data_IF_925144286898
#
_entry.id   IF_925144286898
#
_cell.length_a   1.000
_cell.length_b   1.000
_cell.length_c   1.000
_cell.angle_alpha   90.00
_cell.angle_beta   90.00
_cell.angle_gamma   90.00
#
_symmetry.space_group_name_H-M   'P 1'
#
loop_
_entity.id
_entity.type
_entity.pdbx_description
1 polymer ?
#
# COMPACT_ATOMS: atom_id res chain seq x y z
N UNK A 1 -9.63 -16.12 7.69
CA UNK A 1 -10.03 -14.64 7.39
C UNK A 1 -9.39 -14.26 6.03
N UNK A 2 -10.58 -13.60 5.41
CA UNK A 2 -10.26 -13.60 3.90
C UNK A 2 -9.17 -12.60 3.97
N UNK A 3 -8.61 -12.51 2.77
CA UNK A 3 -6.96 -11.58 2.81
C UNK A 3 -8.18 -10.12 1.96
N UNK A 4 -7.80 -9.12 1.87
CA UNK A 4 -8.13 -7.63 1.03
C UNK A 4 -6.96 -6.68 1.24
N UNK A 5 -7.21 -6.31 0.13
CA UNK A 5 -6.54 -5.26 -0.44
C UNK A 5 -7.46 -3.41 -0.17
N UNK A 6 -6.40 -2.86 0.88
CA UNK A 6 -6.95 -1.35 0.66
C UNK A 6 -6.00 -0.51 -0.52
N UNK A 7 -7.15 0.03 -1.07
CA UNK A 7 -6.32 1.08 -2.16
C UNK A 7 -6.84 2.57 -1.85
N UNK A 8 -5.95 3.44 -2.02
CA UNK A 8 -5.87 4.83 -1.58
C UNK A 8 -4.39 5.12 -2.02
N UNK A 9 -3.99 6.66 -1.27
CA UNK A 9 -3.30 7.60 -1.19
C UNK A 9 -1.92 6.91 -0.80
N UNK A 10 -0.97 6.56 -0.17
CA UNK A 10 0.03 6.04 0.46
C UNK A 10 1.16 6.97 0.97
N UNK A 11 1.93 6.79 2.11
CA UNK A 11 3.10 7.85 2.40
C UNK A 11 3.56 6.86 3.24
N UNK A 12 4.58 6.02 2.88
CA UNK A 12 5.36 5.00 3.60
C UNK A 12 7.00 5.63 4.11
N UNK A 13 7.32 5.27 5.44
CA UNK A 13 8.87 5.53 5.43
C UNK A 13 9.26 4.05 5.58
N UNK A 14 10.43 4.14 4.90
CA UNK A 14 11.58 3.06 4.75
C UNK A 14 12.41 2.73 5.14
N UNK A 15 12.96 4.11 6.09
CA UNK A 15 14.18 4.57 7.12
C UNK A 15 13.83 5.91 8.00
N UNK A 16 14.56 6.01 8.97
CA UNK A 16 13.83 7.48 9.46
C UNK A 16 14.92 8.40 8.41
N UNK A 17 14.09 9.60 8.33
CA UNK A 17 14.31 10.69 7.37
C UNK A 17 15.78 10.97 7.95
N UNK A 18 16.66 11.77 7.44
CA UNK A 18 18.00 12.78 7.88
C UNK A 18 17.43 14.27 7.97
N UNK A 19 16.66 14.52 7.33
CA UNK A 19 16.13 15.75 7.09
C UNK A 19 14.85 15.99 6.40
N UNK A 20 13.90 17.43 6.64
CA UNK A 20 12.69 17.21 5.92
C UNK A 20 12.56 16.92 4.37
N UNK A 21 13.77 17.22 3.75
CA UNK A 21 13.76 17.22 2.58
C UNK A 21 14.43 15.64 1.73
N UNK A 22 14.46 14.54 2.57
CA UNK A 22 15.04 13.60 1.89
C UNK A 22 14.13 12.79 1.76
N UNK A 23 13.58 12.76 0.54
CA UNK A 23 13.03 12.35 -0.25
C UNK A 23 13.23 10.57 -0.65
N UNK A 24 14.55 10.01 -0.27
CA UNK A 24 14.94 8.96 -0.51
C UNK A 24 14.15 7.84 0.96
N UNK A 25 13.92 8.20 1.89
CA UNK A 25 13.43 7.82 3.01
C UNK A 25 11.91 7.23 2.93
N UNK A 26 11.59 8.02 1.97
CA UNK A 26 10.14 7.40 1.92
C UNK A 26 9.57 7.38 0.60
N UNK A 27 8.33 6.95 0.03
CA UNK A 27 7.99 6.16 -0.87
C UNK A 27 6.06 6.75 -0.80
N UNK A 28 6.09 7.65 -1.76
CA UNK A 28 4.19 8.01 -2.00
C UNK A 28 4.08 7.88 -3.12
N UNK A 29 2.80 6.55 -2.92
CA UNK A 29 1.78 6.30 -4.13
C UNK A 29 0.79 7.39 -4.15
N UNK A 30 0.77 7.66 -4.99
CA UNK A 30 -0.79 8.48 -5.67
C UNK A 30 -1.81 7.69 -5.43
N UNK A 31 -1.63 6.30 -6.54
CA UNK A 31 -2.58 4.91 -6.19
C UNK A 31 -1.90 3.80 -5.46
N UNK A 32 -1.43 3.70 -4.38
CA UNK A 32 -1.37 3.05 -3.52
C UNK A 32 -1.97 1.71 -3.14
N UNK A 33 -1.41 0.82 -2.66
CA UNK A 33 -2.39 -0.59 -1.87
C UNK A 33 -1.58 -1.21 -0.79
N UNK A 34 -2.56 -1.82 0.04
CA UNK A 34 -2.20 -2.48 0.98
C UNK A 34 -2.66 -4.03 0.92
N UNK A 35 -1.61 -5.10 0.44
CA UNK A 35 -2.75 -6.54 1.17
C UNK A 35 -2.57 -6.71 2.29
N UNK A 36 -3.61 -6.97 2.99
CA UNK A 36 -3.41 -7.20 4.13
C UNK A 36 -4.11 -9.09 4.40
N UNK A 37 -3.57 -9.84 5.16
CA UNK A 37 -3.71 -10.82 5.16
C UNK A 37 -4.00 -11.40 6.77
N UNK A 38 -4.69 -12.06 7.50
CA UNK A 38 -4.86 -12.41 8.39
C UNK A 38 -4.24 -11.04 9.51
N UNK A 39 -4.79 -9.92 9.19
CA UNK A 39 -4.32 -8.53 9.81
C UNK A 39 -2.95 -8.18 10.09
N UNK A 40 -2.37 -8.92 9.00
CA UNK A 40 -0.84 -8.20 8.61
C UNK A 40 -0.80 -8.17 7.36
N UNK A 41 0.36 -6.72 6.98
CA UNK A 41 0.33 -6.14 5.95
C UNK A 41 1.26 -7.13 5.60
N UNK A 42 1.35 -7.87 4.18
CA UNK A 42 1.95 -8.80 3.36
C UNK A 42 2.28 -8.65 2.37
N UNK A 43 1.62 -7.09 1.38
CA UNK A 43 2.40 -6.25 0.62
C UNK A 43 1.78 -5.21 0.72
N UNK A 44 2.97 -3.98 0.20
CA UNK A 44 2.86 -2.65 -0.14
C UNK A 44 3.37 -1.79 -1.09
N UNK A 45 2.75 -1.28 -1.45
CA UNK A 45 3.16 -0.28 -3.13
C UNK A 45 2.19 -0.38 -3.68
N UNK A 46 2.60 0.39 -5.38
CA UNK A 46 1.13 0.63 -6.59
C UNK A 46 0.40 -0.35 -6.50
N UNK A 47 -0.93 0.21 -6.25
CA UNK A 47 -1.83 -0.99 -7.06
C UNK A 47 -1.54 -1.68 -7.32
N UNK A 48 -1.34 -1.57 -8.86
CA UNK A 48 -1.06 -2.63 -9.80
C UNK A 48 -0.15 -3.66 -9.41
N UNK A 49 0.86 -3.44 -8.73
CA UNK A 49 1.53 -4.49 -8.66
C UNK A 49 1.65 -5.18 -6.94
N UNK A 50 0.24 -4.70 -6.29
CA UNK A 50 -0.47 -5.15 -5.19
C UNK A 50 -1.48 -6.18 -5.78
N UNK A 51 -2.12 -5.53 -6.54
CA UNK A 51 -3.28 -6.51 -7.40
C UNK A 51 -2.42 -7.86 -8.26
N UNK A 52 -1.57 -7.86 -8.72
CA UNK A 52 -1.05 -8.62 -9.08
C UNK A 52 -0.45 -9.72 -7.86
N UNK A 53 0.10 -9.55 -6.93
CA UNK A 53 0.20 -10.54 -5.67
C UNK A 53 -0.99 -10.84 -4.82
N UNK A 54 -1.81 -10.27 -5.03
CA UNK A 54 -3.24 -11.20 -4.72
C UNK A 54 -3.63 -12.31 -4.93
N UNK A 55 -4.14 -13.21 -4.23
CA UNK A 55 -5.28 -14.26 -5.26
C UNK A 55 -6.12 -13.96 -5.74
N UNK A 56 -6.90 -15.16 -6.85
CA UNK A 56 -8.03 -14.43 -7.67
C UNK A 56 -9.14 -14.24 -6.46
N UNK A 57 -9.82 -13.15 -6.38
CA UNK A 57 -11.31 -12.75 -6.03
C UNK A 57 -10.70 -12.24 -4.30
N UNK A 58 -9.53 -11.85 -4.20
CA UNK A 58 -9.53 -10.95 -2.89
C UNK A 58 -10.05 -10.03 -3.59
N UNK A 59 -11.09 -8.82 -2.63
CA UNK A 59 -11.84 -7.77 -2.73
C UNK A 59 -10.58 -6.67 -2.66
N UNK A 60 -11.09 -5.22 -3.53
CA UNK A 60 -10.46 -3.85 -2.96
C UNK A 60 -11.62 -2.87 -2.36
N UNK A 61 -11.10 -2.66 -0.98
CA UNK A 61 -11.86 -1.42 -0.73
C UNK A 61 -10.94 -0.08 -1.03
N UNK A 62 -11.79 0.79 -1.47
CA UNK A 62 -11.24 2.16 -2.41
C UNK A 62 -11.27 2.99 -1.24
N UNK A 63 -10.84 3.89 -0.76
CA UNK A 63 -10.37 4.69 0.03
C UNK A 63 -9.59 6.24 -0.74
N UNK A 64 -9.27 6.08 -1.95
CA UNK A 64 -9.24 7.44 -3.17
C UNK A 64 -9.88 8.64 -2.50
N UNK A 65 -9.32 9.91 -2.57
CA UNK A 65 -9.91 10.91 -2.00
C UNK A 65 -11.27 11.29 -3.21
N UNK A 66 -12.48 11.61 -2.51
CA UNK A 66 -13.72 12.13 -3.55
C UNK A 66 -14.03 13.71 -3.82
#
# INVERSE_FOLDING_TARGET
MTAKILRGRTLSFMRWPETIDDHSAWRYEEDGALLIDNGRIVAAGVYADVKEKADAGVGTIDHRPH
#
